data_IF_448245070997
#
_entry.id   IF_448245070997
#
_cell.length_a   1.000
_cell.length_b   1.000
_cell.length_c   1.000
_cell.angle_alpha   90.00
_cell.angle_beta   90.00
_cell.angle_gamma   90.00
#
_symmetry.space_group_name_H-M   'P 1'
#
loop_
_entity.id
_entity.type
_entity.pdbx_description
1 polymer ?
#
# COMPACT_ATOMS: atom_id res chain seq x y z
N UNK A 1 8.61 -10.33 0.24
CA UNK A 1 8.12 -11.12 -0.91
C UNK A 1 7.73 -12.52 -0.12
N UNK A 2 7.12 -13.27 -0.74
CA UNK A 2 6.88 -14.49 -0.26
C UNK A 2 7.44 -15.33 -1.68
N UNK A 3 8.83 -15.76 -1.51
CA UNK A 3 9.16 -16.55 -2.90
C UNK A 3 9.98 -17.52 -2.05
N UNK A 4 10.34 -18.64 -2.29
CA UNK A 4 11.04 -19.64 -1.93
C UNK A 4 12.92 -19.82 -1.54
N UNK A 5 13.53 -18.46 -2.42
CA UNK A 5 14.57 -17.95 -2.59
C UNK A 5 14.88 -17.11 -1.34
N UNK A 6 13.47 -16.71 -1.05
CA UNK A 6 13.39 -15.59 0.31
C UNK A 6 13.91 -16.07 1.69
N UNK A 7 12.88 -17.61 1.38
CA UNK A 7 12.35 -17.92 2.88
C UNK A 7 13.67 -19.17 2.66
N UNK A 8 13.99 -19.59 2.28
CA UNK A 8 14.65 -21.29 2.16
C UNK A 8 16.50 -20.64 1.81
N UNK A 9 16.55 -19.48 1.09
CA UNK A 9 17.86 -19.67 0.45
C UNK A 9 18.70 -18.46 1.20
N UNK A 10 18.31 -17.21 1.56
CA UNK A 10 18.74 -16.05 1.99
C UNK A 10 18.46 -15.46 3.23
N UNK A 11 19.58 -14.76 3.70
CA UNK A 11 19.11 -14.27 5.31
C UNK A 11 18.17 -13.21 5.59
N UNK A 12 17.01 -13.14 5.84
CA UNK A 12 16.25 -12.27 5.92
C UNK A 12 15.95 -11.47 7.27
N UNK A 13 15.34 -10.45 7.19
CA UNK A 13 15.40 -9.69 8.60
C UNK A 13 14.08 -9.09 8.54
N UNK A 14 12.80 -9.95 9.82
CA UNK A 14 11.91 -8.94 9.83
C UNK A 14 11.44 -8.40 11.53
N UNK A 15 10.82 -7.26 11.46
CA UNK A 15 10.77 -6.52 12.61
C UNK A 15 9.60 -6.46 13.38
N UNK A 16 8.91 -6.25 14.57
CA UNK A 16 8.08 -6.14 15.09
C UNK A 16 7.86 -4.59 15.00
N UNK A 17 6.77 -3.81 15.13
CA UNK A 17 6.54 -2.59 15.26
C UNK A 17 5.72 -2.39 16.35
N UNK A 18 6.35 -1.76 17.43
CA UNK A 18 5.97 -1.89 19.03
C UNK A 18 5.74 -0.24 18.75
N UNK A 19 6.13 0.87 18.49
CA UNK A 19 5.36 2.06 18.79
C UNK A 19 3.84 1.91 17.91
N UNK A 20 2.85 2.48 18.85
CA UNK A 20 1.79 2.57 18.29
C UNK A 20 1.05 3.55 17.28
N UNK A 21 1.92 4.77 17.33
CA UNK A 21 1.51 5.96 16.36
C UNK A 21 2.75 5.56 14.81
N UNK A 22 3.38 5.04 14.87
CA UNK A 22 4.06 4.26 13.63
C UNK A 22 3.14 3.14 12.72
N UNK A 23 2.57 1.80 13.99
CA UNK A 23 2.31 1.30 13.32
C UNK A 23 0.19 1.76 12.92
N UNK A 24 -0.19 3.19 13.32
CA UNK A 24 -1.43 3.53 12.93
C UNK A 24 -0.95 4.13 12.12
N UNK A 25 0.52 5.19 11.65
CA UNK A 25 0.26 5.39 10.24
C UNK A 25 0.83 4.27 8.97
N UNK A 26 1.40 3.37 9.53
CA UNK A 26 1.37 2.31 8.42
C UNK A 26 -0.05 2.01 7.80
N UNK A 27 -0.90 1.67 8.79
CA UNK A 27 -2.21 1.28 8.50
C UNK A 27 -2.79 2.02 7.41
N UNK A 28 -2.86 3.68 7.78
CA UNK A 28 -3.65 4.82 7.04
C UNK A 28 -3.21 4.68 5.43
N UNK A 29 -1.70 4.31 5.66
CA UNK A 29 -0.70 4.48 4.35
C UNK A 29 -1.17 2.58 3.51
N UNK A 30 -1.55 1.64 3.93
CA UNK A 30 -2.30 0.66 3.84
C UNK A 30 -3.49 0.72 3.08
N UNK A 31 -4.25 1.96 3.64
CA UNK A 31 -5.65 2.00 3.66
C UNK A 31 -5.79 3.01 2.12
N UNK A 32 -4.91 3.89 2.16
CA UNK A 32 -4.81 4.75 0.79
C UNK A 32 -3.99 4.02 -0.46
N UNK A 33 -3.56 3.02 -0.18
CA UNK A 33 -3.16 2.20 -0.95
C UNK A 33 -4.43 0.78 -1.55
N UNK A 34 -4.88 0.70 -0.60
CA UNK A 34 -6.35 -0.07 -0.54
C UNK A 34 -7.51 0.61 -1.48
N UNK A 35 -7.28 1.76 -1.17
CA UNK A 35 -8.32 2.96 -1.88
C UNK A 35 -7.99 3.49 -3.11
N UNK A 36 -6.70 3.14 -3.57
CA UNK A 36 -6.41 3.57 -5.55
C UNK A 36 -7.37 2.88 -5.93
N UNK A 37 -7.98 3.63 -6.96
CA UNK A 37 -9.27 3.57 -8.38
C UNK A 37 -8.41 4.17 -9.13
N UNK A 38 -7.38 4.79 -9.26
CA UNK A 38 -6.32 4.99 -10.69
C UNK A 38 -5.31 4.18 -11.47
N UNK A 39 -4.75 3.81 -10.49
CA UNK A 39 -3.48 2.75 -10.69
C UNK A 39 -3.52 1.80 -10.47
N UNK A 40 -4.48 1.38 -9.49
CA UNK A 40 -4.71 0.10 -8.75
C UNK A 40 -5.05 -1.23 -9.86
N UNK A 41 -5.05 -2.34 -10.02
CA UNK A 41 -5.33 -3.48 -11.18
C UNK A 41 -5.79 -4.34 -10.17
N UNK A 42 -6.95 -5.46 -10.67
CA UNK A 42 -7.17 -6.87 -10.43
C UNK A 42 -6.73 -7.86 -11.05
N UNK A 43 -6.02 -8.51 -10.05
CA UNK A 43 -5.20 -9.52 -10.61
C UNK A 43 -6.33 -10.70 -10.40
N UNK A 44 -6.33 -11.14 -11.72
CA UNK A 44 -7.32 -12.51 -11.89
C UNK A 44 -6.95 -13.73 -12.70
N UNK A 45 -7.59 -14.67 -12.53
CA UNK A 45 -6.99 -16.02 -13.11
C UNK A 45 -6.70 -15.50 -14.92
N UNK A 46 -7.32 -14.66 -15.59
CA UNK A 46 -7.35 -14.29 -16.63
C UNK A 46 -6.53 -13.66 -17.50
N UNK A 47 -5.21 -13.04 -16.08
CA UNK A 47 -4.16 -12.11 -16.29
C UNK A 47 -4.61 -10.41 -16.70
N UNK A 48 -6.06 -10.15 -17.17
CA UNK A 48 -5.96 -9.28 -18.11
C UNK A 48 -5.92 -7.95 -17.12
N UNK A 49 -5.03 -8.02 -16.19
CA UNK A 49 -4.50 -6.48 -15.82
C UNK A 49 -5.66 -5.24 -15.62
N UNK A 50 -6.99 -5.58 -15.55
CA UNK A 50 -7.95 -4.67 -15.84
C UNK A 50 -7.75 -4.04 -14.61
N UNK A 51 -7.96 -2.67 -14.96
CA UNK A 51 -7.92 -0.87 -13.73
C UNK A 51 -9.11 -1.20 -12.76
N UNK A 52 -8.78 -1.21 -11.77
CA UNK A 52 -9.76 -1.56 -10.23
C UNK A 52 -10.40 0.42 -10.77
N UNK A 53 -11.88 0.08 -11.04
CA UNK A 53 -12.86 1.68 -11.02
C UNK A 53 -13.92 1.59 -10.03
N UNK A 54 -14.02 2.54 -9.78
CA UNK A 54 -15.79 2.13 -8.59
C UNK A 54 -16.45 3.90 -8.97
N UNK A 55 -17.29 4.65 -8.34
CA UNK A 55 -18.09 5.56 -8.48
C UNK A 55 -17.40 6.41 -7.23
N UNK A 56 -16.48 6.05 -6.64
CA UNK A 56 -16.08 6.84 -5.63
C UNK A 56 -15.07 7.90 -6.37
N UNK A 57 -14.68 9.26 -5.52
CA UNK A 57 -13.94 10.23 -5.78
C UNK A 57 -12.33 9.28 -6.71
N UNK A 58 -11.64 10.06 -7.51
CA UNK A 58 -10.76 9.65 -7.86
C UNK A 58 -9.69 9.97 -6.94
N UNK A 59 -9.45 8.58 -6.25
CA UNK A 59 -7.77 8.55 -5.19
C UNK A 59 -7.11 7.71 -6.36
N UNK A 60 -5.32 8.69 -6.15
CA UNK A 60 -4.19 7.74 -6.52
C UNK A 60 -3.20 7.82 -5.35
N UNK A 61 -2.91 6.60 -5.00
CA UNK A 61 -2.35 6.62 -3.72
C UNK A 61 -0.67 7.20 -3.80
N UNK A 62 -0.46 6.97 -4.59
CA UNK A 62 1.24 7.97 -4.26
C UNK A 62 0.81 9.54 -4.36
N UNK A 63 0.22 10.18 -4.80
CA UNK A 63 -0.55 11.54 -4.31
C UNK A 63 -1.30 11.58 -2.96
N UNK A 64 -2.03 11.10 -2.87
CA UNK A 64 -3.07 10.82 -1.34
C UNK A 64 -1.83 10.49 -0.68
N UNK A 65 -0.77 9.68 -0.42
CA UNK A 65 0.23 9.23 0.68
C UNK A 65 1.15 10.88 0.64
N UNK A 66 1.69 11.35 -0.46
CA UNK A 66 2.31 12.90 -0.80
C UNK A 66 1.13 14.15 0.03
N UNK A 67 0.23 13.87 -0.17
CA UNK A 67 -0.73 15.22 0.51
C UNK A 67 -1.13 14.72 1.97
N UNK A 68 -1.03 13.44 2.59
CA UNK A 68 -0.91 12.83 3.73
C UNK A 68 -0.06 13.16 4.62
N UNK A 69 1.05 13.33 4.04
CA UNK A 69 2.66 13.70 4.90
C UNK A 69 2.60 15.26 5.05
N UNK A 70 2.57 15.62 4.08
CA UNK A 70 2.27 17.36 3.44
C UNK A 70 1.45 17.57 4.62
N UNK A 71 0.25 17.41 5.06
CA UNK A 71 -0.83 17.76 6.07
C UNK A 71 -0.44 17.03 7.53
N UNK A 72 0.51 16.73 7.53
CA UNK A 72 1.28 16.16 8.83
C UNK A 72 2.65 17.02 9.19
N UNK A 73 3.04 17.00 8.51
CA UNK A 73 4.09 18.41 8.95
C UNK A 73 3.72 20.00 8.88
N UNK A 74 2.27 20.08 8.42
CA UNK A 74 1.83 21.27 8.88
C UNK A 74 1.12 21.42 9.84
N UNK A 75 0.89 20.19 10.91
CA UNK A 75 0.43 20.37 12.34
C UNK A 75 1.59 20.82 13.00
#
# INVERSE_FOLDING_TARGET
DWMTRNIDTRVEVSCPIYDKDIKAELLDIFDICWRDNVKARIINEKQDNTYRTNDLPKVRAQFETYDYYLKRLQK
#
